data_IF_151907644589
#
_entry.id   IF_151907644589
#
_cell.length_a   1.000
_cell.length_b   1.000
_cell.length_c   1.000
_cell.angle_alpha   90.00
_cell.angle_beta   90.00
_cell.angle_gamma   90.00
#
_symmetry.space_group_name_H-M   'P 1'
#
loop_
_entity.id
_entity.type
_entity.pdbx_description
1 polymer ?
#
# COMPACT_ATOMS: atom_id res chain seq x y z
N UNK A 1 10.71 8.73 -29.21
CA UNK A 1 10.75 8.80 -27.98
C UNK A 1 12.29 9.27 -27.56
N UNK A 2 12.14 9.90 -26.48
CA UNK A 2 13.89 10.19 -26.14
C UNK A 2 14.67 9.32 -25.21
N UNK A 3 15.50 8.79 -25.69
CA UNK A 3 15.94 7.30 -25.35
C UNK A 3 16.46 7.68 -23.68
N UNK A 4 16.19 8.85 -22.85
CA UNK A 4 16.10 8.93 -21.41
C UNK A 4 14.84 8.61 -20.99
N UNK A 5 13.66 8.46 -21.75
CA UNK A 5 12.49 8.75 -21.63
C UNK A 5 11.87 6.75 -21.38
N UNK A 6 12.48 6.52 -22.04
CA UNK A 6 12.44 5.05 -22.67
C UNK A 6 12.97 4.45 -21.15
N UNK A 7 14.12 4.75 -20.84
CA UNK A 7 15.26 4.17 -19.34
C UNK A 7 14.07 4.29 -18.29
N UNK A 8 13.52 5.95 -18.26
CA UNK A 8 12.81 5.52 -16.82
C UNK A 8 11.27 5.06 -16.97
N UNK A 9 10.94 4.83 -18.14
CA UNK A 9 9.58 4.25 -18.36
C UNK A 9 9.92 2.60 -17.92
N UNK A 10 11.20 1.84 -18.20
CA UNK A 10 12.19 0.32 -17.72
C UNK A 10 12.03 0.31 -16.78
N UNK A 11 12.58 1.49 -15.90
CA UNK A 11 12.66 1.64 -14.41
C UNK A 11 11.38 1.17 -13.98
N UNK A 12 10.63 1.97 -14.57
CA UNK A 12 9.38 1.93 -14.02
C UNK A 12 8.89 0.79 -13.60
N UNK A 13 8.83 -0.42 -14.81
CA UNK A 13 8.36 -1.35 -15.02
C UNK A 13 8.90 -2.42 -13.86
N UNK A 14 10.33 -2.37 -14.40
CA UNK A 14 11.50 -3.45 -13.48
C UNK A 14 10.99 -3.06 -11.67
N UNK A 15 10.60 -1.79 -11.29
CA UNK A 15 9.96 -1.11 -9.97
C UNK A 15 8.25 -2.03 -9.61
N UNK A 16 7.51 -1.72 -10.93
CA UNK A 16 5.95 -2.27 -10.46
C UNK A 16 6.16 -4.08 -10.26
N UNK A 17 6.79 -4.57 -11.53
CA UNK A 17 7.03 -6.11 -11.52
C UNK A 17 7.53 -6.70 -10.06
N UNK A 18 8.68 -5.88 -9.43
CA UNK A 18 9.11 -6.29 -8.17
C UNK A 18 8.00 -5.65 -7.14
N UNK A 19 7.54 -4.70 -6.90
CA UNK A 19 6.30 -4.79 -5.98
C UNK A 19 5.43 -5.71 -6.44
N UNK A 20 5.24 -5.92 -7.62
CA UNK A 20 3.61 -7.04 -7.39
C UNK A 20 4.42 -8.55 -7.00
N UNK A 21 5.43 -8.77 -7.37
CA UNK A 21 6.40 -10.46 -6.72
C UNK A 21 6.30 -10.09 -5.46
N UNK A 22 6.54 -8.97 -4.95
CA UNK A 22 6.67 -8.61 -3.01
C UNK A 22 5.23 -8.79 -2.49
N UNK A 23 4.00 -8.47 -2.90
CA UNK A 23 2.61 -8.34 -2.67
C UNK A 23 2.64 -9.51 -3.13
N UNK A 24 2.74 -10.50 -4.32
CA UNK A 24 2.35 -11.93 -3.76
C UNK A 24 3.20 -12.93 -3.16
N UNK A 25 3.87 -12.74 -2.54
CA UNK A 25 4.78 -13.71 -1.69
C UNK A 25 4.45 -13.00 -0.38
N UNK A 26 4.13 -11.69 -0.12
CA UNK A 26 3.51 -11.22 1.29
C UNK A 26 2.76 -11.95 2.22
N UNK A 27 1.62 -12.15 1.63
CA UNK A 27 0.62 -13.58 2.46
C UNK A 27 1.46 -14.64 2.92
N UNK A 28 2.25 -15.12 2.44
CA UNK A 28 3.29 -16.39 2.75
C UNK A 28 4.02 -16.02 3.37
N UNK A 29 4.73 -14.79 3.84
CA UNK A 29 5.60 -14.21 4.59
C UNK A 29 4.92 -13.90 5.85
N UNK A 30 3.80 -13.31 5.77
CA UNK A 30 2.99 -12.83 7.29
C UNK A 30 2.56 -13.98 7.46
N UNK A 31 2.19 -15.78 7.27
CA UNK A 31 1.94 -16.57 7.67
C UNK A 31 2.89 -17.40 8.58
N UNK A 32 4.00 -17.19 8.12
CA UNK A 32 5.24 -17.88 8.67
C UNK A 32 5.86 -16.37 9.92
N UNK A 33 5.44 -15.47 10.56
CA UNK A 33 5.65 -14.69 11.39
C UNK A 33 4.67 -14.43 12.16
N UNK A 34 4.93 -14.98 13.31
CA UNK A 34 3.71 -15.24 14.26
C UNK A 34 4.04 -14.07 15.52
N UNK A 35 4.87 -12.87 14.86
CA UNK A 35 5.01 -11.73 16.16
C UNK A 35 4.38 -10.56 15.39
N UNK A 36 3.73 -10.08 14.91
CA UNK A 36 2.73 -8.95 13.95
C UNK A 36 1.73 -8.69 15.29
N UNK A 37 1.39 -9.68 16.47
CA UNK A 37 0.54 -9.06 17.34
C UNK A 37 1.41 -7.96 18.38
N UNK A 38 2.35 -7.59 18.12
CA UNK A 38 3.25 -6.53 18.51
C UNK A 38 3.34 -4.95 18.16
N UNK A 39 2.48 -4.98 16.74
CA UNK A 39 2.35 -3.70 16.60
C UNK A 39 0.69 -3.52 16.67
N UNK A 40 0.65 -1.89 17.23
CA UNK A 40 -0.40 -1.39 17.51
C UNK A 40 -1.55 -1.69 15.99
N UNK A 41 -2.56 -2.03 16.85
CA UNK A 41 -3.84 -2.04 15.04
C UNK A 41 -4.24 -0.97 14.61
N UNK A 42 -3.94 -0.19 15.20
CA UNK A 42 -3.80 1.66 14.58
C UNK A 42 -2.86 1.75 13.17
N UNK A 43 -1.96 0.90 13.24
CA UNK A 43 -0.59 0.76 12.28
C UNK A 43 -0.92 0.03 11.36
N UNK A 44 -1.26 -1.56 12.05
CA UNK A 44 -1.04 -2.32 11.10
C UNK A 44 -2.45 -3.70 11.72
N UNK A 45 -3.46 -4.07 10.71
CA UNK A 45 -4.65 -4.11 11.17
C UNK A 45 -4.42 -5.35 10.39
N UNK A 46 -4.34 -7.17 10.87
CA UNK A 46 -4.20 -7.80 9.75
C UNK A 46 -5.59 -9.03 10.25
N UNK A 47 -6.71 -9.25 9.56
CA UNK A 47 -8.00 -10.08 9.66
C UNK A 47 -7.03 -11.23 9.39
N UNK A 48 -7.59 -12.70 10.08
CA UNK A 48 -7.07 -13.64 9.08
C UNK A 48 -8.34 -14.39 9.39
N UNK A 49 -8.98 -15.05 8.71
CA UNK A 49 -10.56 -16.03 9.01
C UNK A 49 -10.35 -17.07 8.03
N UNK A 50 -10.78 -18.20 8.28
CA UNK A 50 -10.77 -19.50 7.54
C UNK A 50 -10.02 -19.52 5.84
N UNK A 51 -8.42 -19.35 6.24
CA UNK A 51 -7.36 -19.07 5.26
C UNK A 51 -7.06 -18.02 4.19
N UNK A 52 -7.94 -17.06 4.80
CA UNK A 52 -8.19 -15.46 4.33
C UNK A 52 -7.14 -14.76 5.21
N UNK A 53 -5.92 -13.99 4.41
CA UNK A 53 -5.05 -12.93 5.12
C UNK A 53 -5.70 -11.60 4.74
N UNK A 54 -6.05 -10.95 5.30
CA UNK A 54 -5.89 -9.17 5.41
C UNK A 54 -5.83 -8.38 6.24
N UNK A 55 -4.77 -7.90 5.47
CA UNK A 55 -3.58 -7.14 5.68
C UNK A 55 -3.47 -5.58 5.63
N UNK A 56 -4.24 -4.57 6.11
CA UNK A 56 -4.54 -3.21 6.21
C UNK A 56 -3.59 -2.41 7.30
N UNK A 57 -4.24 -1.19 6.72
CA UNK A 57 -3.31 0.25 8.15
C UNK A 57 -4.52 0.97 8.02
N UNK A 58 -5.31 1.14 8.99
CA UNK A 58 -6.36 2.33 9.47
C UNK A 58 -6.10 3.75 9.37
N UNK A 59 -4.42 3.34 10.07
CA UNK A 59 -3.85 4.98 9.89
C UNK A 59 -3.46 5.50 8.35
N UNK A 60 -3.36 4.91 7.46
CA UNK A 60 -3.35 4.72 5.86
C UNK A 60 -4.67 5.00 5.66
N UNK A 61 -5.84 4.53 5.66
CA UNK A 61 -7.02 4.64 5.08
C UNK A 61 -7.52 5.85 5.57
N UNK A 62 -7.41 6.45 6.95
CA UNK A 62 -7.92 7.94 7.52
C UNK A 62 -6.64 8.96 7.04
N UNK A 63 -6.02 8.89 6.48
CA UNK A 63 -4.91 9.88 5.88
C UNK A 63 -4.95 10.09 4.57
N UNK A 64 -5.39 8.82 3.62
CA UNK A 64 -5.87 8.62 2.25
C UNK A 64 -7.47 9.48 2.56
N UNK A 65 -8.68 9.04 3.30
CA UNK A 65 -9.66 9.73 3.19
C UNK A 65 -9.38 11.51 3.42
N UNK A 66 -8.67 12.14 4.59
CA UNK A 66 -8.65 13.10 4.92
C UNK A 66 -7.95 13.67 3.81
N UNK A 67 -6.91 13.13 3.19
CA UNK A 67 -5.90 13.99 2.46
C UNK A 67 -6.80 13.72 0.59
N UNK A 68 -7.39 13.23 0.44
CA UNK A 68 -9.04 12.86 -0.79
C UNK A 68 -9.55 14.44 -0.30
N UNK A 69 -10.43 14.52 0.78
CA UNK A 69 -10.89 15.66 1.36
C UNK A 69 -10.65 16.87 1.19
N UNK A 70 -8.98 17.21 1.75
CA UNK A 70 -8.52 18.46 1.76
C UNK A 70 -8.04 18.32 0.31
N UNK A 71 -7.68 17.58 -1.19
CA UNK A 71 -8.16 17.73 -2.06
C UNK A 71 -9.19 18.29 -2.58
N UNK A 72 -10.30 17.69 -2.37
CA UNK A 72 -11.94 18.05 -2.67
C UNK A 72 -11.86 19.32 -2.62
N UNK A 73 -11.56 20.11 -1.31
CA UNK A 73 -12.05 20.91 -0.52
C UNK A 73 -11.27 22.31 -1.19
N UNK A 74 -9.89 22.05 -1.74
CA UNK A 74 -9.29 22.87 -2.31
C UNK A 74 -9.49 22.79 -3.53
N UNK A 75 -9.77 22.21 -4.56
CA UNK A 75 -10.99 22.11 -5.89
C UNK A 75 -11.42 22.96 -6.00
N UNK A 76 -12.64 23.10 -4.58
CA UNK A 76 -14.11 23.21 -4.61
C UNK A 76 -13.48 25.13 -4.25
N UNK A 77 -12.77 25.39 -4.46
CA UNK A 77 -12.28 26.89 -3.61
C UNK A 77 -12.52 27.34 -2.51
N UNK A 78 -12.77 26.93 -1.41
CA UNK A 78 -13.08 26.98 -0.08
C UNK A 78 -11.74 26.86 0.89
N UNK A 79 -10.84 27.06 0.30
CA UNK A 79 -9.14 26.98 0.63
C UNK A 79 -8.19 27.33 -0.34
#
# INVERSE_FOLDING_TARGET
>A
MDPEVLHFIQLLGVVLIVLGALFFIAPLLFEKMPSLERIPWIILYVYRTDGFIFATSPILIIVSIASLLLWMLRWLGKL
#
